data_IF_558059262161
#
_entry.id   IF_558059262161
#
_cell.length_a   1.000
_cell.length_b   1.000
_cell.length_c   1.000
_cell.angle_alpha   90.00
_cell.angle_beta   90.00
_cell.angle_gamma   90.00
#
_symmetry.space_group_name_H-M   'P 1'
#
loop_
_entity.id
_entity.type
_entity.pdbx_description
1 polymer ?
#
# COMPACT_ATOMS: atom_id res chain seq x y z
N UNK A 1 1.32 -59.47 -35.24
CA UNK A 1 2.08 -57.99 -35.56
C UNK A 1 1.11 -56.44 -35.43
N UNK A 2 0.27 -56.64 -35.97
CA UNK A 2 -0.95 -55.41 -36.58
C UNK A 2 -1.30 -54.66 -34.84
N UNK A 3 -1.32 -55.16 -33.89
CA UNK A 3 -1.78 -54.84 -32.40
C UNK A 3 -0.85 -53.63 -32.11
N UNK A 4 0.39 -54.41 -32.16
CA UNK A 4 1.88 -53.48 -31.58
C UNK A 4 2.11 -52.52 -32.14
N UNK A 5 2.19 -52.26 -33.65
CA UNK A 5 1.92 -51.01 -34.31
C UNK A 5 0.84 -49.90 -33.79
N UNK A 6 -0.18 -50.18 -33.64
CA UNK A 6 -1.59 -49.30 -33.04
C UNK A 6 -0.92 -48.17 -32.13
N UNK A 7 -0.96 -49.39 -30.95
CA UNK A 7 -0.13 -49.08 -29.62
C UNK A 7 0.42 -47.86 -29.24
N UNK A 8 1.80 -48.24 -30.30
CA UNK A 8 3.24 -47.49 -30.53
C UNK A 8 2.64 -46.46 -31.46
N UNK A 9 1.89 -45.86 -32.47
CA UNK A 9 1.30 -44.88 -32.82
C UNK A 9 0.60 -44.26 -31.67
N UNK A 10 -0.34 -44.66 -31.10
CA UNK A 10 -0.69 -43.95 -29.86
C UNK A 10 -0.38 -43.09 -29.07
N UNK A 11 0.70 -44.19 -28.46
CA UNK A 11 2.02 -43.53 -27.68
C UNK A 11 2.64 -42.56 -27.94
N UNK A 12 2.73 -42.50 -29.40
CA UNK A 12 3.92 -41.29 -30.38
C UNK A 12 2.74 -40.22 -30.24
N UNK A 13 1.51 -40.58 -30.53
CA UNK A 13 1.35 -39.11 -30.90
C UNK A 13 0.34 -38.54 -29.39
N UNK A 14 0.13 -39.66 -28.21
CA UNK A 14 0.05 -38.63 -26.86
C UNK A 14 1.49 -37.94 -26.24
N UNK A 15 2.50 -38.93 -26.80
CA UNK A 15 3.53 -38.07 -26.65
C UNK A 15 3.71 -37.09 -27.13
N UNK A 16 3.85 -37.23 -28.61
CA UNK A 16 4.01 -35.33 -29.46
C UNK A 16 2.64 -34.53 -28.54
N UNK A 17 1.53 -34.83 -28.34
CA UNK A 17 0.62 -34.01 -27.91
C UNK A 17 1.27 -33.12 -26.84
N UNK A 18 1.77 -34.30 -25.93
CA UNK A 18 1.53 -33.95 -24.55
C UNK A 18 2.84 -32.77 -24.62
N UNK A 19 3.85 -32.88 -25.27
CA UNK A 19 5.13 -32.10 -25.85
C UNK A 19 4.51 -31.16 -26.86
N UNK A 20 3.73 -30.95 -27.65
CA UNK A 20 3.13 -29.90 -28.25
C UNK A 20 2.24 -28.98 -27.01
N UNK A 21 1.47 -29.47 -26.26
CA UNK A 21 1.32 -29.09 -25.34
C UNK A 21 2.14 -28.21 -23.89
N UNK A 22 3.00 -28.85 -23.57
CA UNK A 22 4.32 -28.31 -22.90
C UNK A 22 4.73 -27.30 -23.53
N UNK A 23 5.07 -27.40 -25.18
CA UNK A 23 5.54 -26.29 -26.15
C UNK A 23 4.73 -25.45 -26.25
N UNK A 24 3.31 -25.55 -25.96
CA UNK A 24 2.59 -24.08 -26.03
C UNK A 24 2.60 -23.63 -25.23
N UNK A 25 2.21 -23.92 -23.81
CA UNK A 25 2.81 -22.74 -22.58
C UNK A 25 3.45 -22.06 -22.51
N UNK A 26 4.88 -22.30 -22.93
CA UNK A 26 6.17 -22.31 -22.40
C UNK A 26 6.87 -20.86 -23.71
N UNK A 27 5.88 -20.50 -24.47
CA UNK A 27 6.33 -19.59 -25.43
C UNK A 27 5.73 -18.71 -25.79
N UNK A 28 4.50 -18.25 -24.88
CA UNK A 28 3.58 -17.07 -25.30
C UNK A 28 4.59 -15.72 -25.12
N UNK A 29 5.37 -15.57 -24.03
CA UNK A 29 6.31 -14.43 -23.57
C UNK A 29 7.68 -15.02 -23.61
N UNK A 30 8.11 -13.69 -24.42
CA UNK A 30 9.53 -14.35 -24.31
C UNK A 30 10.04 -14.08 -22.87
N UNK A 31 11.94 -15.01 -22.90
CA UNK A 31 12.83 -14.66 -21.65
C UNK A 31 13.10 -12.42 -22.07
N UNK A 32 12.90 -11.99 -20.79
CA UNK A 32 13.20 -11.00 -20.67
C UNK A 32 15.13 -10.87 -19.89
N UNK A 33 15.73 -9.81 -20.43
CA UNK A 33 17.29 -9.70 -19.67
C UNK A 33 16.60 -9.31 -18.17
N UNK A 34 17.63 -9.53 -17.35
CA UNK A 34 17.71 -8.96 -16.31
C UNK A 34 17.33 -7.66 -15.70
N UNK A 35 17.92 -7.07 -16.60
CA UNK A 35 18.22 -5.41 -16.91
C UNK A 35 17.14 -4.64 -16.76
N UNK A 36 16.04 -5.52 -18.00
CA UNK A 36 14.71 -4.92 -18.35
C UNK A 36 13.35 -5.58 -16.70
N UNK A 37 13.66 -6.13 -16.10
CA UNK A 37 12.75 -6.96 -14.92
C UNK A 37 13.39 -5.58 -13.81
N UNK A 38 14.63 -5.26 -13.59
CA UNK A 38 15.09 -4.62 -12.67
C UNK A 38 14.53 -2.90 -13.42
N UNK A 39 14.87 -2.59 -14.44
CA UNK A 39 14.61 -1.12 -15.11
C UNK A 39 12.77 -1.60 -14.84
N UNK A 40 12.32 -2.03 -15.18
CA UNK A 40 10.77 -2.17 -15.05
C UNK A 40 9.77 -2.02 -13.42
N UNK A 41 10.91 -2.77 -12.74
CA UNK A 41 10.56 -2.52 -11.11
C UNK A 41 11.71 -1.54 -10.09
N UNK A 42 12.17 -0.54 -10.94
CA UNK A 42 13.21 -0.35 -10.05
C UNK A 42 12.05 1.25 -9.98
N UNK A 43 11.03 2.04 -10.23
CA UNK A 43 10.25 2.81 -9.99
C UNK A 43 9.18 2.53 -8.48
N UNK A 44 9.64 1.33 -8.36
CA UNK A 44 8.59 0.86 -7.21
C UNK A 44 9.65 1.90 -6.07
N UNK A 45 10.33 2.01 -5.83
CA UNK A 45 11.60 3.04 -5.23
C UNK A 45 11.05 4.28 -4.37
N UNK A 46 10.78 4.91 -6.08
CA UNK A 46 10.22 6.33 -5.45
C UNK A 46 8.47 6.41 -5.20
N UNK A 47 7.83 5.90 -5.93
CA UNK A 47 6.59 5.54 -5.53
C UNK A 47 6.36 5.03 -3.88
N UNK A 48 7.11 4.16 -3.63
CA UNK A 48 6.93 3.98 -2.45
C UNK A 48 7.53 5.10 -1.44
N UNK A 49 8.47 5.49 -1.95
CA UNK A 49 9.10 7.01 -0.95
C UNK A 49 7.74 7.50 -0.59
N UNK A 50 6.97 7.74 -1.91
CA UNK A 50 5.63 8.88 -1.78
C UNK A 50 4.73 8.52 -0.95
N UNK A 51 4.30 7.49 -1.01
CA UNK A 51 3.46 6.66 0.03
C UNK A 51 4.05 6.25 1.55
N UNK A 52 5.06 6.40 1.88
CA UNK A 52 5.53 6.73 2.84
C UNK A 52 5.60 7.72 3.20
N UNK A 53 6.60 8.61 2.71
CA UNK A 53 6.67 9.98 3.16
C UNK A 53 5.31 10.23 3.68
N UNK A 54 4.55 9.98 3.12
CA UNK A 54 2.42 10.63 3.30
C UNK A 54 2.20 10.07 4.22
N UNK A 55 2.50 8.86 4.29
CA UNK A 55 2.02 7.85 5.62
C UNK A 55 2.31 8.05 7.02
N UNK A 56 3.80 8.37 6.84
CA UNK A 56 4.54 8.85 8.23
C UNK A 56 4.12 10.06 8.71
N UNK A 57 4.40 11.40 7.52
CA UNK A 57 4.65 12.29 7.67
C UNK A 57 3.84 13.27 7.93
N UNK A 58 2.01 12.81 7.70
CA UNK A 58 0.74 13.44 7.44
C UNK A 58 0.37 13.71 8.42
N UNK A 59 0.02 13.32 9.72
CA UNK A 59 -0.06 13.75 10.97
C UNK A 59 1.12 15.18 11.51
N UNK A 60 2.28 14.76 11.39
CA UNK A 60 2.81 15.74 11.57
C UNK A 60 2.82 16.99 11.36
N UNK A 61 2.44 16.89 9.35
CA UNK A 61 2.17 17.90 8.76
C UNK A 61 1.38 18.94 9.16
N UNK A 62 0.45 17.80 9.23
CA UNK A 62 -1.37 19.06 9.50
C UNK A 62 -1.43 19.15 11.02
N UNK A 63 -0.89 18.86 12.19
CA UNK A 63 -0.81 19.17 13.26
C UNK A 63 -0.07 20.52 13.21
N UNK A 64 1.40 20.57 12.45
CA UNK A 64 2.31 21.75 12.68
C UNK A 64 1.64 22.72 11.86
N UNK A 65 1.27 22.71 10.73
CA UNK A 65 0.46 24.03 10.61
C UNK A 65 -0.87 24.36 11.16
N UNK A 66 -1.37 23.65 11.97
CA UNK A 66 -2.22 24.10 12.78
C UNK A 66 -3.54 23.72 13.52
N UNK A 67 -3.68 22.47 12.16
CA UNK A 67 -4.42 21.38 12.26
C UNK A 67 -4.93 20.58 13.51
N UNK A 68 -6.22 20.98 13.63
CA UNK A 68 -6.81 20.73 15.55
C UNK A 68 -6.90 19.03 15.34
N UNK A 69 -6.52 18.31 16.25
CA UNK A 69 -5.96 16.91 16.45
C UNK A 69 -8.01 15.64 16.14
N UNK A 70 -8.67 16.83 16.43
CA UNK A 70 -10.23 16.61 16.34
C UNK A 70 -10.32 16.21 14.74
N UNK A 71 -9.78 17.18 14.27
CA UNK A 71 -10.02 17.07 12.47
C UNK A 71 -8.94 16.42 12.11
N UNK A 72 -7.98 15.67 12.12
CA UNK A 72 -7.25 15.02 11.74
C UNK A 72 -8.27 13.90 10.78
N UNK A 73 -9.23 13.54 11.19
CA UNK A 73 -10.02 12.19 10.38
C UNK A 73 -10.49 13.29 9.10
N UNK A 74 -10.21 13.87 8.76
CA UNK A 74 -10.41 14.89 7.06
C UNK A 74 -9.34 14.58 6.03
N UNK A 75 -8.25 15.02 6.39
CA UNK A 75 -7.50 14.05 5.93
C UNK A 75 -7.15 12.82 5.88
N UNK A 76 -6.92 12.23 6.64
CA UNK A 76 -7.13 10.07 6.81
C UNK A 76 -8.01 9.63 5.55
N UNK A 77 -9.86 10.51 5.65
CA UNK A 77 -10.76 9.81 4.61
C UNK A 77 -10.58 10.29 3.28
N UNK A 78 -9.89 11.50 2.83
CA UNK A 78 -9.78 11.63 1.85
C UNK A 78 -8.79 10.61 0.63
N UNK A 79 -7.46 9.70 1.17
CA UNK A 79 -7.16 8.69 0.36
C UNK A 79 -7.45 7.39 -0.05
N UNK A 80 -8.67 7.09 1.40
CA UNK A 80 -9.41 6.13 1.05
C UNK A 80 -10.56 5.99 0.70
N UNK A 81 -11.13 7.30 0.46
CA UNK A 81 -12.00 7.58 -0.61
C UNK A 81 -11.88 7.89 -2.29
N UNK A 82 -11.11 8.27 -2.39
CA UNK A 82 -10.23 8.21 -3.75
C UNK A 82 -10.05 6.71 -4.37
N UNK A 83 -8.89 6.54 -3.44
CA UNK A 83 -9.12 4.69 -3.72
C UNK A 83 -9.78 4.11 -4.30
N UNK A 84 -10.97 4.26 -3.43
CA UNK A 84 -12.14 3.53 -3.39
C UNK A 84 -12.84 3.37 -5.20
N UNK A 85 -12.86 4.17 -5.71
CA UNK A 85 -13.87 4.75 -7.17
C UNK A 85 -12.05 5.14 -8.35
N UNK A 86 -11.09 5.64 -7.68
CA UNK A 86 -10.09 5.69 -8.64
C UNK A 86 -9.52 4.55 -9.40
N UNK A 87 -8.92 3.38 -8.37
CA UNK A 87 -7.94 2.33 -8.52
C UNK A 87 -8.94 1.14 -9.77
N UNK A 88 -10.24 1.21 -9.69
CA UNK A 88 -10.99 0.19 -10.44
C UNK A 88 -11.04 1.41 -12.36
N UNK A 89 -11.34 2.45 -12.22
CA UNK A 89 -11.63 3.60 -12.91
C UNK A 89 -9.48 3.69 -13.82
N UNK A 90 -8.74 4.00 -13.06
CA UNK A 90 -7.47 3.03 -13.34
C UNK A 90 -7.15 2.16 -14.26
N UNK A 91 -7.51 0.87 -13.21
CA UNK A 91 -8.11 -0.17 -14.22
C UNK A 91 -8.39 -0.14 -15.84
N UNK A 92 -9.66 -0.22 -15.81
CA UNK A 92 -10.20 -0.11 -16.75
C UNK A 92 -9.84 0.95 -18.33
N UNK A 93 -9.34 2.24 -17.73
CA UNK A 93 -8.61 2.95 -18.65
C UNK A 93 -7.48 2.30 -18.83
N UNK A 94 -6.44 2.14 -18.11
CA UNK A 94 -5.18 1.81 -18.80
C UNK A 94 -5.44 0.49 -19.34
N UNK A 95 -6.44 -0.36 -19.29
CA UNK A 95 -6.38 -1.53 -20.01
C UNK A 95 -6.97 -1.56 -21.47
N UNK A 96 -7.68 -0.40 -21.95
CA UNK A 96 -8.17 0.47 -23.19
C UNK A 96 -7.41 1.15 -23.61
N UNK A 97 -6.35 2.15 -22.86
CA UNK A 97 -5.36 2.58 -23.51
C UNK A 97 -4.06 1.84 -24.40
N UNK A 98 -4.13 2.82 -25.73
CA UNK A 98 -3.07 2.10 -26.73
C UNK A 98 -2.15 3.85 -27.13
N UNK A 99 -0.77 4.04 -27.47
CA UNK A 99 -0.38 4.83 -27.72
C UNK A 99 1.26 4.52 -28.09
N UNK A 100 1.80 5.38 -29.10
CA UNK A 100 3.06 5.25 -29.04
C UNK A 100 4.06 4.82 -28.25
N UNK A 101 4.09 5.09 -26.45
CA UNK A 101 4.67 4.88 -25.65
C UNK A 101 4.20 3.27 -24.81
N UNK A 102 2.88 2.64 -25.43
CA UNK A 102 2.45 1.85 -25.17
C UNK A 102 1.52 1.71 -24.38
N UNK A 103 0.59 1.16 -23.37
CA UNK A 103 -0.31 0.97 -22.54
C UNK A 103 -0.33 1.19 -21.30
N UNK A 104 1.12 1.26 -20.36
CA UNK A 104 1.26 1.27 -19.19
C UNK A 104 1.75 2.94 -18.75
N UNK A 105 2.76 2.53 -19.91
CA UNK A 105 4.06 4.24 -19.74
C UNK A 105 3.10 5.59 -19.76
N UNK A 106 2.24 5.88 -20.45
CA UNK A 106 1.37 6.86 -20.59
C UNK A 106 1.44 7.14 -19.15
N UNK A 107 0.68 6.29 -18.06
CA UNK A 107 0.34 6.89 -16.74
C UNK A 107 1.17 6.96 -15.91
N UNK A 108 2.41 6.53 -16.13
CA UNK A 108 4.10 6.94 -15.58
C UNK A 108 3.87 8.29 -16.17
N UNK A 109 4.16 8.77 -17.22
CA UNK A 109 4.31 9.90 -18.15
C UNK A 109 3.84 11.08 -17.24
N UNK A 110 2.89 10.93 -16.78
CA UNK A 110 1.42 11.64 -16.14
C UNK A 110 1.79 11.85 -15.07
N UNK A 111 1.67 10.60 -14.47
CA UNK A 111 1.46 10.57 -12.64
C UNK A 111 2.61 10.79 -12.10
N UNK A 112 4.15 10.81 -12.13
CA UNK A 112 4.99 11.05 -11.67
C UNK A 112 4.90 12.61 -11.23
N UNK A 113 5.21 13.23 -12.52
CA UNK A 113 5.38 14.40 -12.61
C UNK A 113 4.77 14.86 -11.62
N UNK A 114 2.98 15.20 -12.03
CA UNK A 114 1.98 15.38 -11.04
C UNK A 114 2.65 15.20 -9.64
N UNK A 115 2.62 13.60 -9.63
CA UNK A 115 3.01 13.19 -7.83
C UNK A 115 4.29 14.03 -7.55
N UNK A 116 5.21 14.37 -8.02
CA UNK A 116 6.29 15.08 -7.71
C UNK A 116 6.08 16.68 -7.65
N UNK A 117 5.31 17.31 -8.35
CA UNK A 117 4.81 18.60 -8.06
C UNK A 117 4.23 19.09 -6.49
N UNK A 118 3.15 17.63 -6.80
CA UNK A 118 2.71 17.71 -4.93
C UNK A 118 3.32 17.35 -3.97
N UNK A 119 4.14 16.56 -3.97
CA UNK A 119 5.50 16.32 -3.02
C UNK A 119 6.25 17.27 -2.93
N UNK A 120 6.56 18.07 -3.71
CA UNK A 120 6.95 19.44 -3.46
C UNK A 120 6.15 20.91 -2.79
N UNK A 121 5.17 20.49 -3.47
CA UNK A 121 4.05 21.55 -2.68
C UNK A 121 3.40 21.32 -1.32
N UNK A 122 3.34 20.52 -1.11
CA UNK A 122 2.67 19.81 0.28
C UNK A 122 3.47 20.68 1.85
N UNK A 123 4.66 19.64 2.02
CA UNK A 123 5.41 20.51 2.83
C UNK A 123 5.99 22.28 2.80
N UNK A 124 5.24 22.82 2.06
CA UNK A 124 5.07 24.55 1.72
C UNK A 124 3.96 24.96 2.35
N UNK A 125 2.98 23.73 2.84
CA UNK A 125 1.80 24.73 3.30
C UNK A 125 1.55 26.03 4.20
N UNK A 126 2.89 25.56 5.20
CA UNK A 126 2.77 26.58 6.16
C UNK A 126 3.47 27.96 5.52
N UNK A 127 4.56 28.08 4.49
CA UNK A 127 4.93 28.90 3.95
C UNK A 127 4.72 29.38 3.03
N UNK A 128 3.30 29.36 2.23
CA UNK A 128 2.38 30.23 1.43
C UNK A 128 1.64 31.26 2.10
N UNK A 129 2.05 32.09 3.24
CA UNK A 129 1.01 33.23 4.34
C UNK A 129 -0.27 33.04 4.39
N UNK A 130 -0.61 31.20 4.29
CA UNK A 130 -2.08 31.43 4.74
C UNK A 130 -2.55 31.31 6.19
N UNK A 131 -0.97 31.73 7.17
CA UNK A 131 -1.54 31.66 8.93
C UNK A 131 -1.54 30.16 9.30
N UNK A 132 -1.06 30.15 10.70
CA UNK A 132 -1.73 29.46 11.40
C UNK A 132 -2.92 28.71 11.88
N UNK A 133 -3.12 28.01 11.60
CA UNK A 133 -4.46 27.36 11.89
C UNK A 133 -6.16 27.79 11.06
N UNK A 134 -5.39 28.57 9.80
CA UNK A 134 -6.32 28.80 9.07
C UNK A 134 -6.85 28.05 7.87
N UNK A 135 -8.16 28.13 7.58
CA UNK A 135 -9.36 27.28 6.85
C UNK A 135 -8.87 26.93 5.39
N UNK A 136 -7.53 27.89 4.82
CA UNK A 136 -7.41 27.98 3.94
C UNK A 136 -5.97 27.22 3.50
N UNK A 137 -4.78 27.02 4.73
CA UNK A 137 -3.95 26.25 4.72
C UNK A 137 -4.75 24.95 4.91
N UNK A 138 -5.56 24.55 5.74
CA UNK A 138 -6.22 23.17 5.76
C UNK A 138 -6.90 22.70 4.37
N UNK A 139 -7.44 23.48 3.75
CA UNK A 139 -7.67 22.94 2.85
C UNK A 139 -6.87 23.04 1.48
N UNK A 140 -6.05 23.60 1.35
CA UNK A 140 -4.73 23.60 0.52
C UNK A 140 -3.98 22.12 1.09
N UNK A 141 -3.70 21.50 2.10
CA UNK A 141 -3.14 20.28 2.69
C UNK A 141 -4.20 19.26 2.30
N UNK A 142 -5.27 19.79 2.69
CA UNK A 142 -6.28 18.27 2.51
C UNK A 142 -6.24 17.91 0.39
N UNK A 143 -5.89 19.12 -0.35
CA UNK A 143 -6.51 19.19 -1.67
C UNK A 143 -5.07 18.07 -1.91
N UNK A 144 -3.90 18.65 -1.64
CA UNK A 144 -2.72 18.21 -1.68
C UNK A 144 -2.25 16.84 -1.29
N UNK A 145 -2.73 16.14 -0.14
CA UNK A 145 -2.87 15.02 0.10
C UNK A 145 -3.55 14.03 -0.53
N UNK A 146 -5.17 14.46 -0.86
CA UNK A 146 -6.07 13.42 -1.57
C UNK A 146 -4.96 13.48 -3.61
N UNK A 147 -4.19 14.75 -4.00
CA UNK A 147 -3.96 14.42 -5.32
C UNK A 147 -2.54 13.72 -4.95
N UNK A 148 -1.90 13.84 -4.06
CA UNK A 148 -0.82 12.67 -4.15
C UNK A 148 -1.17 11.24 -3.80
N UNK A 149 -1.91 11.30 -2.78
CA UNK A 149 -2.30 9.59 -2.82
C UNK A 149 -3.39 9.10 -4.15
N UNK A 150 -3.54 10.24 -4.88
CA UNK A 150 -4.59 9.80 -6.22
C UNK A 150 -3.16 9.36 -7.60
N UNK A 151 -1.89 10.23 -7.31
CA UNK A 151 -1.15 10.08 -8.50
C UNK A 151 -0.14 9.64 -8.03
N UNK A 152 -0.04 9.04 -6.91
CA UNK A 152 1.25 8.05 -6.36
C UNK A 152 0.18 6.54 -6.68
N UNK A 153 -0.96 6.18 -6.86
CA UNK A 153 -1.94 5.33 -7.10
C UNK A 153 -2.19 4.92 -8.36
N UNK A 154 -1.96 6.48 -9.25
CA UNK A 154 -1.84 6.62 -10.93
C UNK A 154 -0.28 5.61 -11.23
N UNK A 155 0.63 5.99 -10.54
CA UNK A 155 1.47 5.73 -10.43
C UNK A 155 1.98 4.38 -10.62
N UNK A 156 1.32 3.68 -9.13
CA UNK A 156 1.57 2.06 -8.62
C UNK A 156 1.13 1.60 -9.48
N UNK A 157 -0.10 1.69 -10.15
CA UNK A 157 -0.72 0.47 -10.56
C UNK A 157 -0.05 0.00 -11.95
N UNK A 158 0.48 1.19 -13.46
CA UNK A 158 1.67 0.32 -14.44
C UNK A 158 2.49 -0.34 -13.78
N UNK A 159 3.20 -0.27 -12.49
CA UNK A 159 4.18 -1.34 -12.46
C UNK A 159 3.73 -2.44 -11.73
N UNK A 160 2.81 -2.70 -11.00
CA UNK A 160 2.26 -3.83 -11.03
C UNK A 160 1.22 -4.70 -12.20
N UNK A 161 1.47 -3.93 -13.31
CA UNK A 161 0.63 -4.18 -14.40
C UNK A 161 1.59 -4.79 -15.77
N UNK A 162 2.89 -3.94 -15.21
CA UNK A 162 3.54 -4.17 -16.74
C UNK A 162 4.44 -6.04 -16.07
N UNK A 163 4.74 -6.13 -14.81
CA UNK A 163 4.79 -7.36 -14.71
C UNK A 163 3.93 -8.48 -15.31
N UNK A 164 2.69 -8.24 -14.87
CA UNK A 164 1.84 -8.79 -15.74
C UNK A 164 1.66 -9.01 -16.93
N UNK A 165 2.31 -8.16 -17.83
CA UNK A 165 1.82 -8.08 -18.92
C UNK A 165 3.04 -8.24 -19.86
N UNK A 166 4.05 -8.28 -19.62
CA UNK A 166 5.97 -8.73 -20.15
C UNK A 166 6.35 -9.47 -19.60
N UNK A 167 6.20 -10.09 -18.57
CA UNK A 167 6.59 -11.40 -17.91
C UNK A 167 6.73 -12.31 -17.99
N UNK A 168 6.92 -13.17 -18.39
CA UNK A 168 6.77 -14.84 -18.93
C UNK A 168 6.37 -15.37 -17.25
N UNK A 169 5.80 -16.62 -17.35
CA UNK A 169 5.30 -17.41 -16.20
C UNK A 169 6.51 -17.86 -15.35
N UNK A 170 7.73 -18.34 -15.91
CA UNK A 170 9.02 -18.10 -14.97
C UNK A 170 9.96 -17.35 -14.41
N UNK A 171 9.77 -15.97 -15.12
CA UNK A 171 10.32 -14.86 -14.11
C UNK A 171 9.53 -14.04 -13.61
N UNK A 172 8.29 -14.42 -13.50
CA UNK A 172 6.79 -13.59 -13.16
C UNK A 172 7.47 -13.09 -10.97
N UNK A 173 7.81 -14.55 -10.92
CA UNK A 173 8.03 -14.37 -9.50
C UNK A 173 9.49 -13.81 -8.85
N UNK A 174 10.62 -13.52 -9.88
CA UNK A 174 11.58 -12.96 -9.78
C UNK A 174 11.04 -11.52 -10.04
N UNK A 175 10.19 -10.87 -10.66
CA UNK A 175 9.95 -9.33 -11.16
C UNK A 175 8.65 -9.19 -10.19
N UNK A 176 8.06 -10.02 -9.55
CA UNK A 176 7.28 -9.39 -8.01
C UNK A 176 8.36 -9.37 -6.79
N UNK A 177 9.29 -10.57 -6.87
CA UNK A 177 10.32 -9.90 -5.91
C UNK A 177 11.26 -9.10 -5.78
N UNK A 178 11.41 -8.42 -6.72
CA UNK A 178 11.89 -7.02 -7.41
C UNK A 178 11.21 -5.81 -7.08
N UNK A 179 9.98 -6.15 -7.47
CA UNK A 179 9.23 -5.00 -6.83
C UNK A 179 9.15 -4.71 -5.71
N UNK A 180 9.04 -5.79 -4.93
CA UNK A 180 8.85 -5.78 -2.79
C UNK A 180 10.16 -5.04 -2.74
N UNK A 181 11.35 -5.62 -3.14
CA UNK A 181 12.57 -5.01 -2.63
C UNK A 181 12.78 -3.81 -2.98
N UNK A 182 12.11 -3.30 -4.29
CA UNK A 182 12.38 -2.14 -4.09
C UNK A 182 11.78 -0.97 -3.34
N UNK A 183 10.49 -1.58 -3.62
CA UNK A 183 9.13 -0.90 -2.30
C UNK A 183 9.68 -0.60 -0.80
N UNK A 184 10.21 -1.81 -0.36
CA UNK A 184 10.60 -1.67 1.19
C UNK A 184 12.08 -0.96 1.10
N UNK A 185 13.05 -0.83 -0.13
CA UNK A 185 14.06 0.36 0.17
C UNK A 185 13.73 1.35 -0.06
N UNK A 186 12.49 2.06 -1.06
CA UNK A 186 12.14 3.02 -0.65
C UNK A 186 11.58 3.38 -0.11
N UNK A 187 10.78 2.80 1.07
CA UNK A 187 10.19 3.15 2.19
C UNK A 187 10.37 3.26 3.27
N UNK A 188 12.02 2.29 3.37
CA UNK A 188 12.54 2.24 4.40
C UNK A 188 13.82 3.77 4.59
N UNK A 189 14.14 4.07 3.29
CA UNK A 189 14.69 5.37 3.12
C UNK A 189 13.98 6.27 3.26
N UNK A 190 12.45 6.62 3.32
CA UNK A 190 11.72 7.65 2.91
C UNK A 190 11.75 7.60 4.36
N UNK A 191 10.96 6.92 4.98
CA UNK A 191 11.09 6.97 6.72
C UNK A 191 11.90 7.36 7.50
N UNK A 192 13.20 7.15 7.62
CA UNK A 192 14.66 7.67 7.91
C UNK A 192 14.87 8.97 7.35
N UNK A 193 15.07 9.23 6.29
CA UNK A 193 15.01 10.90 5.72
C UNK A 193 15.15 11.61 6.99
N UNK A 194 14.06 12.05 7.35
CA UNK A 194 14.03 13.36 8.30
C UNK A 194 14.83 13.28 9.42
N UNK A 195 14.99 11.91 10.27
CA UNK A 195 16.04 11.84 11.41
C UNK A 195 16.98 11.27 10.77
N UNK A 196 17.80 11.10 9.60
CA UNK A 196 19.36 11.29 9.29
C UNK A 196 19.38 12.22 8.98
N UNK A 197 18.73 13.25 8.41
CA UNK A 197 18.95 14.74 8.20
C UNK A 197 18.94 16.05 9.43
N UNK A 198 18.32 15.31 10.09
CA UNK A 198 18.68 15.94 11.59
C UNK A 198 19.60 15.33 12.23
N UNK A 199 20.62 14.30 12.58
CA UNK A 199 21.50 14.10 12.55
C UNK A 199 23.06 14.64 11.88
N UNK A 200 22.04 14.90 10.33
CA UNK A 200 23.31 15.87 9.53
C UNK A 200 23.21 17.33 9.64
N UNK A 201 22.47 17.69 10.73
CA UNK A 201 22.18 19.27 11.78
C UNK A 201 21.41 19.96 10.82
N UNK A 202 20.84 19.29 9.99
CA UNK A 202 19.55 20.16 9.38
C UNK A 202 18.41 20.33 10.36
N UNK A 203 17.92 21.69 10.48
CA UNK A 203 16.77 22.37 11.40
C UNK A 203 15.54 21.12 11.53
N UNK A 204 15.24 20.30 12.53
CA UNK A 204 13.88 20.12 12.98
C UNK A 204 13.12 20.21 13.47
N UNK A 205 13.06 21.73 13.75
CA UNK A 205 12.02 22.68 14.25
C UNK A 205 11.83 23.72 13.29
N UNK A 206 11.03 24.79 13.17
CA UNK A 206 10.58 25.99 12.32
C UNK A 206 9.81 26.83 13.00
N UNK A 207 9.37 27.98 12.61
CA UNK A 207 8.81 29.15 13.43
C UNK A 207 6.94 28.26 13.42
N UNK A 208 6.12 29.06 13.75
CA UNK A 208 4.93 28.61 14.51
C UNK A 208 3.89 28.29 13.03
N UNK A 209 3.48 26.97 12.73
CA UNK A 209 2.58 26.79 11.42
C UNK A 209 3.34 27.06 10.33
N UNK A 210 5.16 26.24 10.19
CA UNK A 210 5.97 26.54 8.89
C UNK A 210 6.47 25.12 9.44
N UNK A 211 6.32 23.94 8.43
CA UNK A 211 7.22 22.77 8.40
C UNK A 211 8.59 22.76 8.60
N UNK A 212 8.77 21.57 9.62
CA UNK A 212 10.58 21.84 9.59
C UNK A 212 11.56 21.40 8.09
N UNK A 213 12.78 22.10 8.36
CA UNK A 213 13.32 21.78 6.92
C UNK A 213 13.79 20.09 6.92
N UNK A 214 13.50 19.45 7.65
CA UNK A 214 14.01 18.06 7.67
C UNK A 214 13.19 17.20 7.06
N UNK A 215 11.71 17.64 7.30
CA UNK A 215 10.53 17.20 6.10
C UNK A 215 10.54 18.09 5.13
N UNK A 216 10.63 18.89 4.86
CA UNK A 216 10.68 19.67 3.60
C UNK A 216 12.24 19.10 2.54
N UNK A 217 13.13 18.51 3.06
CA UNK A 217 13.81 17.92 2.25
C UNK A 217 13.81 16.98 2.04
N UNK A 218 13.11 15.67 2.95
CA UNK A 218 12.89 14.11 2.77
C UNK A 218 12.01 14.91 1.77
N UNK A 219 10.91 15.39 1.48
CA UNK A 219 9.94 15.08 0.61
C UNK A 219 10.67 15.38 -0.99
N UNK A 220 11.52 16.72 -0.69
CA UNK A 220 12.55 16.86 -2.09
C UNK A 220 13.03 15.70 -2.41
N UNK A 221 13.80 15.12 -1.53
CA UNK A 221 14.68 13.88 -1.68
C UNK A 221 13.63 13.00 -2.63
N UNK A 222 12.50 12.80 -1.93
CA UNK A 222 11.67 11.71 -2.14
C UNK A 222 11.28 11.85 -3.51
N UNK A 223 10.51 13.24 -4.09
CA UNK A 223 10.52 14.00 -5.31
C UNK A 223 11.29 13.53 -6.23
N UNK A 224 12.85 14.07 -6.08
CA UNK A 224 13.89 13.64 -7.12
C UNK A 224 14.16 12.39 -7.56
N UNK A 225 13.88 11.77 -5.96
CA UNK A 225 13.78 9.68 -6.24
C UNK A 225 12.68 9.20 -7.52
N UNK A 226 11.54 9.93 -6.79
CA UNK A 226 10.00 9.31 -7.30
C UNK A 226 10.51 9.27 -9.56
N UNK A 227 11.26 10.89 -10.05
CA UNK A 227 11.29 11.49 -11.01
C UNK A 227 12.51 10.25 -11.76
N UNK A 228 13.39 10.50 -11.51
CA UNK A 228 14.81 9.32 -11.45
C UNK A 228 14.24 8.06 -11.64
N UNK A 229 13.80 7.68 -10.54
CA UNK A 229 13.04 5.76 -11.09
C UNK A 229 11.97 5.85 -11.62
N UNK A 230 11.23 6.80 -11.49
CA UNK A 230 10.47 6.59 -13.05
C UNK A 230 10.83 6.93 -14.54
N UNK A 231 11.96 7.70 -14.28
CA UNK A 231 12.52 8.24 -15.58
C UNK A 231 12.90 6.61 -16.16
N UNK A 232 13.99 5.94 -15.22
CA UNK A 232 14.90 5.07 -15.28
C UNK A 232 13.98 3.74 -16.47
N UNK A 233 12.58 3.91 -15.81
CA UNK A 233 11.67 2.65 -16.22
C UNK A 233 11.12 3.22 -17.66
N UNK A 234 10.62 4.69 -17.85
CA UNK A 234 9.94 4.84 -19.06
C UNK A 234 10.79 4.67 -20.13
N UNK A 235 12.54 5.29 -20.02
CA UNK A 235 12.76 5.21 -21.13
C UNK A 235 13.77 3.79 -21.04
N UNK A 236 13.72 2.49 -20.45
CA UNK A 236 14.53 1.71 -20.45
C UNK A 236 13.33 0.36 -20.65
N UNK A 237 11.95 0.63 -20.32
CA UNK A 237 11.21 -0.41 -20.95
C UNK A 237 10.36 -0.13 -22.04
N UNK A 238 10.29 -0.86 -23.16
CA UNK A 238 9.36 -0.75 -24.59
C UNK A 238 8.23 -1.85 -23.83
N UNK A 239 6.81 -1.46 -24.32
CA UNK A 239 5.98 -2.34 -24.20
C UNK A 239 5.74 -3.00 -25.33
N UNK A 240 4.89 -3.93 -25.13
CA UNK A 240 4.74 -4.69 -26.64
C UNK A 240 3.94 -3.77 -27.14
N UNK A 241 3.93 -3.67 -28.74
CA UNK A 241 2.58 -3.43 -29.78
C UNK A 241 1.12 -4.04 -29.19
N UNK A 242 0.16 -3.21 -29.84
CA UNK A 242 -1.42 -4.07 -29.74
C UNK A 242 -1.05 -5.73 -30.16
N UNK A 243 -0.60 -5.48 -31.50
CA UNK A 243 -1.00 -6.92 -32.49
C UNK A 243 0.06 -8.30 -31.85
N UNK A 244 1.26 -7.58 -31.27
CA UNK A 244 2.44 -8.99 -30.38
C UNK A 244 1.37 -8.66 -29.48
N UNK A 245 1.18 -8.34 -28.54
CA UNK A 245 0.37 -7.89 -27.05
C UNK A 245 -0.89 -9.29 -27.24
N UNK A 246 -1.32 -8.98 -28.23
CA UNK A 246 -2.96 -9.72 -28.40
C UNK A 246 -2.37 -11.46 -28.91
N UNK A 247 -1.16 -11.31 -29.73
CA UNK A 247 -0.71 -12.71 -30.07
C UNK A 247 -0.01 -13.45 -28.61
N UNK A 248 0.62 -12.68 -27.60
CA UNK A 248 1.23 -12.83 -26.70
C UNK A 248 0.18 -13.94 -25.71
N UNK A 249 -0.64 -12.54 -25.76
CA UNK A 249 -1.76 -12.78 -24.23
C UNK A 249 -3.08 -14.02 -25.76
N UNK A 250 -3.06 -14.64 -26.47
CA UNK A 250 -3.92 -14.89 -27.28
C UNK A 250 -5.37 -14.56 -26.87
N UNK A 251 -5.41 -13.56 -27.19
CA UNK A 251 -6.74 -12.38 -27.01
C UNK A 251 -7.39 -12.58 -28.86
N UNK A 252 -8.47 -13.95 -28.65
CA UNK A 252 -9.32 -13.90 -29.17
C UNK A 252 -10.54 -12.58 -29.08
N UNK A 253 -10.47 -11.76 -30.29
CA UNK A 253 -11.43 -10.62 -30.38
C UNK A 253 -12.54 -10.47 -30.30
N UNK A 254 -13.16 -11.86 -30.96
CA UNK A 254 -14.94 -12.93 -30.45
C UNK A 254 -14.79 -12.73 -29.08
N UNK A 255 -14.24 -12.98 -27.84
CA UNK A 255 -14.34 -12.81 -26.63
C UNK A 255 -14.11 -11.73 -25.77
N UNK A 256 -14.74 -10.28 -26.35
CA UNK A 256 -15.37 -9.85 -25.09
C UNK A 256 -15.93 -10.10 -23.89
N UNK A 257 -14.78 -10.42 -22.50
CA UNK A 257 -15.31 -10.65 -21.47
C UNK A 257 -16.03 -9.90 -20.93
N UNK A 258 -17.29 -9.48 -20.90
CA UNK A 258 -18.17 -8.89 -20.17
C UNK A 258 -17.96 -8.98 -18.60
N UNK A 259 -17.72 -7.70 -18.54
CA UNK A 259 -17.24 -7.81 -16.68
C UNK A 259 -18.30 -7.62 -16.46
N UNK A 260 -18.66 -8.34 -15.12
CA UNK A 260 -19.85 -8.20 -14.50
C UNK A 260 -20.61 -7.08 -13.66
N UNK A 261 -21.73 -6.62 -13.69
CA UNK A 261 -22.03 -5.31 -13.25
C UNK A 261 -21.80 -5.99 -11.81
N UNK A 262 -21.01 -4.46 -10.37
CA UNK A 262 -20.20 -4.64 -9.02
C UNK A 262 -21.30 -4.99 -8.84
N UNK A 263 -23.32 -4.91 -8.68
CA UNK A 263 -24.45 -5.50 -8.16
C UNK A 263 -24.49 -7.10 -8.05
N UNK A 264 -24.10 -7.44 -9.83
CA UNK A 264 -24.45 -8.87 -9.88
C UNK A 264 -23.27 -9.78 -9.25
N UNK A 265 -21.97 -9.44 -9.23
CA UNK A 265 -20.76 -9.78 -8.31
C UNK A 265 -20.73 -9.80 -7.22
N UNK A 266 -21.63 -8.48 -6.48
CA UNK A 266 -21.65 -8.73 -4.68
C UNK A 266 -23.11 -9.87 -4.43
N UNK A 267 -24.09 -10.33 -5.30
CA UNK A 267 -25.08 -11.13 -5.46
C UNK A 267 -24.30 -12.58 -5.36
N UNK A 268 -23.21 -13.07 -5.75
CA UNK A 268 -22.33 -13.81 -5.78
C UNK A 268 -20.85 -14.13 -5.53
N UNK A 269 -20.63 -13.51 -4.63
CA UNK A 269 -19.44 -12.80 -3.59
C UNK A 269 -19.75 -14.42 -2.45
N UNK A 270 -18.58 -15.10 -2.24
CA UNK A 270 -18.57 -16.74 -1.64
C UNK A 270 -18.88 -15.57 0.04
N UNK A 271 -19.16 -16.87 1.56
CA UNK A 271 -19.79 -16.41 2.29
C UNK A 271 -17.97 -15.91 3.05
N UNK A 272 -17.04 -16.58 2.78
CA UNK A 272 -15.93 -15.88 3.21
C UNK A 272 -15.50 -14.74 3.07
N UNK A 273 -15.62 -13.77 1.58
CA UNK A 273 -15.59 -12.68 1.25
C UNK A 273 -16.05 -11.58 2.62
N UNK A 274 -17.60 -11.85 3.00
CA UNK A 274 -18.01 -11.40 4.13
C UNK A 274 -17.45 -11.03 5.31
N UNK A 275 -17.33 -12.42 6.06
CA UNK A 275 -16.32 -13.07 7.04
C UNK A 275 -14.70 -11.99 7.15
N UNK A 276 -14.29 -12.14 6.14
CA UNK A 276 -13.22 -11.65 5.96
C UNK A 276 -13.32 -10.21 5.64
N UNK A 277 -14.40 -9.40 5.87
CA UNK A 277 -14.87 -7.87 5.17
C UNK A 277 -15.08 -7.45 6.93
N UNK A 278 -15.47 -8.04 7.79
CA UNK A 278 -15.71 -7.99 9.31
C UNK A 278 -14.22 -8.32 9.98
N UNK A 279 -13.28 -8.71 9.59
CA UNK A 279 -12.08 -9.30 10.28
C UNK A 279 -11.66 -7.91 9.73
N UNK A 280 -11.59 -7.48 8.71
CA UNK A 280 -11.05 -5.89 7.99
C UNK A 280 -11.36 -4.36 8.32
N UNK A 281 -13.14 -4.48 8.77
CA UNK A 281 -13.61 -3.48 9.01
C UNK A 281 -12.71 -2.83 10.63
N UNK A 282 -12.45 -4.07 11.56
CA UNK A 282 -12.16 -3.52 12.42
C UNK A 282 -10.48 -3.37 12.84
N UNK A 283 -10.02 -4.52 11.78
CA UNK A 283 -8.62 -4.12 11.40
C UNK A 283 -8.11 -2.69 11.33
N UNK A 284 -8.77 -2.52 10.15
CA UNK A 284 -8.08 -1.44 9.69
C UNK A 284 -8.64 -0.03 10.20
N UNK A 285 -9.78 -0.25 11.31
CA UNK A 285 -9.68 1.04 12.11
C UNK A 285 -8.65 0.86 13.07
N UNK A 286 -8.48 -0.24 13.22
CA UNK A 286 -7.40 0.04 14.36
C UNK A 286 -5.72 0.39 13.69
N UNK A 287 -5.38 0.18 12.82
CA UNK A 287 -4.21 0.60 11.68
C UNK A 287 -4.43 2.63 11.32
N UNK A 288 -5.72 2.98 11.17
CA UNK A 288 -6.05 4.03 10.61
C UNK A 288 -6.05 5.08 11.57
N UNK A 289 -6.22 4.82 12.95
CA UNK A 289 -6.35 5.55 14.39
C UNK A 289 -4.39 5.49 14.34
N UNK A 290 -3.86 4.43 14.38
CA UNK A 290 -2.44 4.21 14.51
C UNK A 290 -1.43 5.75 13.76
N UNK A 291 -1.90 5.33 12.38
CA UNK A 291 -1.36 6.18 11.33
C UNK A 291 -1.78 7.97 11.91
N UNK A 292 -3.09 7.91 12.34
CA UNK A 292 -3.35 9.65 12.59
C UNK A 292 -2.99 9.55 13.55
N UNK A 293 -2.70 8.80 15.18
CA UNK A 293 -2.67 9.68 16.15
C UNK A 293 -1.60 9.33 16.94
N UNK A 294 -0.77 8.41 16.93
CA UNK A 294 0.89 7.72 16.99
C UNK A 294 1.82 9.07 17.48
N UNK A 295 1.81 9.96 16.36
CA UNK A 295 2.59 10.94 16.43
C UNK A 295 2.25 11.89 17.30
N UNK A 296 1.37 12.40 17.88
CA UNK A 296 0.91 13.01 19.10
C UNK A 296 0.74 12.43 20.41
N UNK A 297 0.35 11.28 20.53
CA UNK A 297 0.67 10.10 21.30
C UNK A 297 1.59 9.98 21.96
N UNK A 298 2.59 9.83 21.58
CA UNK A 298 4.01 9.97 21.66
C UNK A 298 4.61 11.21 21.94
N UNK A 299 4.63 12.40 21.10
CA UNK A 299 4.54 13.32 21.58
C UNK A 299 4.22 13.69 23.09
N UNK A 300 2.91 13.79 23.48
CA UNK A 300 2.65 14.02 24.75
C UNK A 300 3.53 13.02 26.07
N UNK A 301 3.33 11.53 25.48
CA UNK A 301 3.39 10.64 26.59
C UNK A 301 5.19 10.62 26.83
N UNK A 302 5.84 10.66 25.98
CA UNK A 302 7.46 10.59 25.64
C UNK A 302 8.02 11.87 25.77
N UNK A 303 7.58 12.88 25.20
CA UNK A 303 8.83 14.48 24.99
C UNK A 303 7.18 15.56 26.15
N UNK A 304 6.27 14.94 26.90
CA UNK A 304 5.62 15.82 27.29
C UNK A 304 5.20 16.77 26.90
N UNK A 305 4.53 17.06 25.83
CA UNK A 305 3.95 17.99 24.89
C UNK A 305 3.46 18.25 24.11
N UNK A 306 2.17 18.90 24.00
CA UNK A 306 0.69 18.68 23.08
C UNK A 306 1.15 19.68 22.13
N UNK A 307 2.07 20.64 22.13
CA UNK A 307 2.81 21.81 21.32
C UNK A 307 3.48 21.01 20.04
N UNK A 308 2.54 20.98 18.64
CA UNK A 308 3.49 20.63 17.86
C UNK A 308 4.44 21.82 16.87
N UNK A 309 4.49 22.84 17.42
CA UNK A 309 5.57 23.61 17.16
C UNK A 309 6.86 23.49 18.05
N UNK A 310 6.51 23.05 18.92
CA UNK A 310 7.73 21.75 19.67
C UNK A 310 8.89 21.04 19.23
N UNK A 311 10.03 21.21 19.85
CA UNK A 311 11.03 20.42 19.55
C UNK A 311 10.88 19.26 19.97
N UNK A 312 9.78 19.07 21.23
CA UNK A 312 9.81 17.20 21.61
C UNK A 312 8.55 16.89 20.55
N UNK A 313 7.72 17.48 19.77
CA UNK A 313 6.81 17.21 18.82
C UNK A 313 7.07 16.52 17.74
N UNK A 314 8.17 17.31 17.23
CA UNK A 314 9.02 17.36 15.83
C UNK A 314 9.54 16.00 16.06
N UNK A 315 10.37 15.39 17.36
CA UNK A 315 11.41 14.44 17.72
C UNK A 315 10.45 13.59 17.29
N UNK A 316 9.42 13.23 18.32
CA UNK A 316 8.30 12.08 18.06
C UNK A 316 7.96 12.00 16.38
N UNK A 317 8.03 12.94 16.12
CA UNK A 317 7.40 13.16 14.04
C UNK A 317 8.58 12.19 13.69
N UNK A 318 9.80 12.64 14.03
CA UNK A 318 11.20 11.70 13.14
C UNK A 318 11.51 10.54 13.95
N UNK A 319 10.94 10.02 14.69
CA UNK A 319 10.88 8.66 16.05
C UNK A 319 9.92 8.29 15.47
N UNK A 320 8.49 8.48 14.73
CA UNK A 320 7.55 8.16 14.08
C UNK A 320 8.23 7.43 12.86
N UNK A 321 8.58 7.77 12.29
CA UNK A 321 9.80 8.05 10.79
C UNK A 321 10.93 6.42 11.17
N UNK A 322 11.62 6.37 12.15
CA UNK A 322 12.16 5.57 12.41
C UNK A 322 11.84 4.20 12.82
N UNK A 323 10.56 4.31 13.54
CA UNK A 323 9.32 3.13 13.82
C UNK A 323 8.93 2.50 12.70
N UNK A 324 8.47 3.22 11.88
CA UNK A 324 8.58 3.13 9.99
C UNK A 324 9.07 1.92 9.57
N UNK A 325 10.22 2.75 9.61
CA UNK A 325 11.40 1.67 8.77
C UNK A 325 11.58 0.68 9.92
N UNK A 326 11.80 0.37 11.12
CA UNK A 326 11.62 -0.73 12.25
C UNK A 326 10.46 -1.71 11.56
N UNK A 327 9.49 -1.34 11.57
CA UNK A 327 8.33 -2.30 11.05
C UNK A 327 8.18 -2.75 10.14
N UNK A 328 8.87 -2.03 8.51
CA UNK A 328 8.67 -2.43 7.33
C UNK A 328 10.11 -3.89 7.53
N UNK A 329 11.09 -3.46 8.21
CA UNK A 329 11.95 -4.70 7.94
C UNK A 329 11.37 -5.61 8.88
N UNK A 330 10.75 -5.53 10.11
CA UNK A 330 10.06 -6.58 10.74
C UNK A 330 9.17 -7.15 9.92
N UNK A 331 8.03 -6.61 9.40
CA UNK A 331 7.34 -7.35 7.89
C UNK A 331 8.26 -8.26 6.82
N UNK A 332 9.11 -7.26 6.91
CA UNK A 332 10.03 -8.77 5.44
C UNK A 332 10.26 -9.88 6.16
N UNK A 333 10.77 -9.60 7.39
CA UNK A 333 11.39 -10.75 7.75
C UNK A 333 10.21 -11.64 8.29
N UNK A 334 9.04 -11.39 8.96
CA UNK A 334 7.72 -12.39 8.73
C UNK A 334 7.31 -12.72 8.03
N UNK A 335 7.36 -12.14 6.59
CA UNK A 335 6.97 -12.16 5.45
C UNK A 335 8.15 -13.82 5.07
N UNK A 336 9.25 -13.76 5.33
CA UNK A 336 9.88 -14.81 5.04
C UNK A 336 10.07 -16.06 5.68
N UNK A 337 9.64 -16.10 6.79
CA UNK A 337 8.91 -16.96 7.81
C UNK A 337 7.85 -17.58 7.27
N UNK A 338 6.84 -16.43 7.52
CA UNK A 338 5.35 -16.98 7.19
C UNK A 338 5.59 -17.75 5.54
N UNK A 339 6.44 -17.47 4.81
CA UNK A 339 6.66 -18.24 3.32
C UNK A 339 6.68 -19.84 3.92
N UNK A 340 7.31 -20.47 4.75
CA UNK A 340 7.33 -21.46 5.11
C UNK A 340 6.13 -22.40 6.08
N UNK A 341 4.93 -21.20 6.62
CA UNK A 341 4.07 -21.92 7.09
C UNK A 341 3.29 -22.90 6.43
N UNK A 342 2.48 -23.93 7.02
CA UNK A 342 1.53 -23.96 5.94
C UNK A 342 0.02 -23.59 5.86
N UNK A 343 -0.20 -23.98 4.85
CA UNK A 343 -1.39 -23.34 4.27
C UNK A 343 -2.81 -23.62 5.49
N UNK A 344 -3.13 -24.86 6.31
CA UNK A 344 -3.84 -24.88 7.29
C UNK A 344 -3.84 -24.34 8.09
N UNK A 345 -2.92 -23.30 8.67
CA UNK A 345 -2.24 -22.47 9.58
C UNK A 345 -2.80 -21.51 9.37
N UNK A 346 -3.31 -20.85 8.12
CA UNK A 346 -3.74 -19.25 7.85
C UNK A 346 -4.29 -18.99 8.83
N UNK A 347 -5.65 -19.05 8.96
CA UNK A 347 -6.22 -18.72 10.51
C UNK A 347 -5.46 -18.02 11.43
N UNK A 348 -4.60 -19.43 12.14
CA UNK A 348 -3.60 -18.91 13.01
C UNK A 348 -3.00 -17.76 12.88
N UNK A 349 -2.41 -17.77 12.02
CA UNK A 349 -1.22 -16.81 11.78
C UNK A 349 -1.98 -15.49 11.61
N UNK A 350 -3.05 -15.74 11.02
CA UNK A 350 -3.68 -14.34 10.89
C UNK A 350 -4.19 -13.73 12.34
N UNK A 351 -4.75 -14.56 12.88
CA UNK A 351 -5.47 -13.84 14.28
C UNK A 351 -3.72 -13.16 14.82
N UNK A 352 -2.85 -14.25 15.37
CA UNK A 352 -1.52 -14.00 15.57
C UNK A 352 -1.54 -12.85 15.53
N UNK A 353 -1.35 -12.48 14.13
CA UNK A 353 -0.58 -11.03 13.69
C UNK A 353 -1.24 -9.91 13.98
N UNK A 354 -2.82 -10.03 13.61
CA UNK A 354 -3.60 -9.06 14.34
C UNK A 354 -3.65 -8.73 15.80
N UNK A 355 -3.43 -10.15 16.61
CA UNK A 355 -2.99 -9.95 17.76
C UNK A 355 -2.06 -9.10 18.31
N UNK A 356 -0.85 -9.39 17.66
CA UNK A 356 0.35 -8.96 18.10
C UNK A 356 0.46 -7.41 17.39
N UNK A 357 0.00 -6.96 16.38
CA UNK A 357 -0.60 -5.54 16.47
C UNK A 357 -1.23 -4.79 17.26
N UNK A 358 -2.16 -5.46 18.06
CA UNK A 358 -3.12 -4.61 18.65
C UNK A 358 -2.27 -4.64 20.13
N UNK A 359 -1.48 -5.72 20.43
CA UNK A 359 -0.20 -5.48 21.59
C UNK A 359 0.67 -4.52 21.24
N UNK A 360 1.57 -4.15 20.39
CA UNK A 360 1.77 -2.56 19.28
C UNK A 360 1.16 -1.47 19.83
N UNK A 361 0.20 -1.53 19.12
CA UNK A 361 -0.93 -0.35 19.77
C UNK A 361 -1.05 -0.10 21.05
N UNK A 362 -1.44 -0.80 21.83
CA UNK A 362 -1.75 -0.43 23.14
C UNK A 362 -0.30 -0.02 24.20
N UNK A 363 1.30 -0.56 23.86
CA UNK A 363 2.22 -0.50 23.99
C UNK A 363 3.18 0.95 23.85
N UNK A 364 2.58 1.67 22.26
CA UNK A 364 3.22 2.53 21.69
C UNK A 364 1.94 3.81 22.20
N UNK A 365 0.64 3.44 22.72
CA UNK A 365 -0.64 4.65 22.77
C UNK A 365 -0.11 4.74 24.67
N UNK A 366 0.69 3.93 25.25
CA UNK A 366 0.97 4.12 27.05
C UNK A 366 2.29 4.09 27.32
N UNK A 367 3.37 3.92 26.57
CA UNK A 367 4.93 4.06 26.95
C UNK A 367 5.21 5.09 26.97
N UNK A 368 6.41 5.45 28.18
CA UNK A 368 6.76 7.12 27.96
C UNK A 368 8.06 6.74 27.67
N UNK A 369 8.77 5.41 26.93
CA UNK A 369 10.41 5.53 26.54
C UNK A 369 10.10 5.15 24.58
N UNK A 370 10.65 5.79 24.54
CA UNK A 370 11.11 5.62 23.02
C UNK A 370 11.54 4.30 22.27
N UNK A 371 12.10 3.85 23.10
CA UNK A 371 13.16 2.30 23.02
C UNK A 371 12.05 1.12 22.81
N UNK A 372 10.81 1.23 23.78
CA UNK A 372 10.08 0.45 24.04
C UNK A 372 8.97 0.31 23.08
N UNK A 373 8.59 1.40 22.56
CA UNK A 373 7.55 2.00 21.22
C UNK A 373 8.54 1.74 20.33
N UNK A 374 9.67 1.26 19.80
CA UNK A 374 10.48 1.12 18.46
C UNK A 374 9.88 -0.54 18.33
N UNK A 375 10.82 -1.02 19.92
CA UNK A 375 10.43 -2.57 19.78
C UNK A 375 9.75 -3.08 19.61
N UNK A 376 8.22 -2.29 20.30
CA UNK A 376 6.46 -2.75 20.05
C UNK A 376 6.26 -2.53 18.48
N UNK A 377 6.64 -2.21 17.72
CA UNK A 377 6.56 -1.57 16.26
C UNK A 377 7.08 -2.59 15.84
N UNK A 378 7.77 -3.76 15.63
CA UNK A 378 8.41 -4.40 15.33
C UNK A 378 7.14 -5.40 14.98
N UNK A 379 5.90 -6.07 16.48
CA UNK A 379 5.14 -6.30 16.31
C UNK A 379 3.98 -5.71 15.01
N UNK A 380 3.66 -4.68 15.11
CA UNK A 380 3.12 -3.52 13.95
C UNK A 380 3.45 -4.10 13.02
N UNK A 381 4.76 -4.18 12.91
CA UNK A 381 5.35 -5.00 11.24
C UNK A 381 4.97 -6.43 11.08
N UNK A 382 4.23 -7.85 12.01
CA UNK A 382 4.04 -8.59 11.78
C UNK A 382 2.54 -8.34 11.46
N UNK A 383 1.72 -7.46 12.29
CA UNK A 383 0.11 -7.27 12.10
C UNK A 383 0.42 -7.09 10.22
N UNK A 384 1.04 -5.55 10.02
CA UNK A 384 1.20 -4.89 9.04
C UNK A 384 1.38 -5.74 7.65
N UNK A 385 1.64 -6.62 7.56
CA UNK A 385 2.10 -7.82 7.18
C UNK A 385 0.75 -8.42 6.73
N UNK A 386 0.67 -9.33 8.04
CA UNK A 386 -0.46 -10.24 7.90
C UNK A 386 -1.95 -9.67 6.97
N UNK A 387 -2.31 -8.33 7.85
CA UNK A 387 -3.61 -8.08 7.00
C UNK A 387 -3.34 -7.31 5.87
N UNK A 388 -2.41 -7.20 4.75
CA UNK A 388 -1.90 -7.19 3.25
C UNK A 388 -1.67 -7.87 2.69
N UNK A 389 -1.67 -9.63 3.36
CA UNK A 389 -1.39 -10.47 2.50
C UNK A 389 -2.35 -11.90 2.62
N UNK A 390 -2.88 -11.92 3.84
CA UNK A 390 -3.72 -13.24 4.66
C UNK A 390 -5.33 -13.19 3.99
N UNK A 391 -5.49 -11.84 3.91
CA UNK A 391 -7.00 -12.11 3.73
C UNK A 391 -7.52 -12.50 1.85
N UNK A 392 -6.33 -11.70 1.22
CA UNK A 392 -6.53 -11.60 0.11
C UNK A 392 -5.94 -13.18 -0.27
N UNK A 393 -5.32 -13.76 0.15
CA UNK A 393 -4.66 -15.43 0.07
C UNK A 393 -5.59 -16.56 0.35
N UNK A 394 -6.49 -16.26 1.24
CA UNK A 394 -7.88 -16.57 1.98
C UNK A 394 -8.94 -16.62 0.87
N UNK A 395 -9.20 -15.15 0.26
CA UNK A 395 -10.06 -14.68 -0.22
C UNK A 395 -9.93 -15.66 -1.73
N UNK A 396 -8.93 -15.86 -2.20
CA UNK A 396 -8.60 -16.36 -3.31
C UNK A 396 -8.43 -17.74 -3.50
N UNK A 397 -8.49 -18.91 -2.54
CA UNK A 397 -8.39 -19.69 -2.82
C UNK A 397 -10.34 -20.31 -2.34
N UNK A 398 -11.06 -19.29 -1.90
CA UNK A 398 -12.19 -19.51 -2.01
C UNK A 398 -13.11 -19.27 -3.30
N UNK A 399 -12.72 -18.75 -4.76
CA UNK A 399 -12.86 -18.04 -5.68
C UNK A 399 -13.07 -19.13 -6.76
N UNK A 400 -13.77 -19.22 -7.65
CA UNK A 400 -13.55 -20.32 -8.97
C UNK A 400 -12.35 -20.14 -9.57
N UNK A 401 -11.81 -18.96 -9.43
CA UNK A 401 -10.68 -18.61 -10.34
C UNK A 401 -10.82 -17.55 -11.51
N UNK A 402 -12.22 -17.57 -11.59
CA UNK A 402 -13.40 -17.34 -12.70
C UNK A 402 -13.45 -15.32 -12.07
N UNK A 403 -13.07 -14.55 -13.06
CA UNK A 403 -13.04 -13.08 -12.32
C UNK A 403 -12.50 -12.63 -11.13
N UNK A 404 -11.42 -13.89 -10.72
CA UNK A 404 -10.51 -13.31 -9.55
C UNK A 404 -10.33 -12.04 -9.10
N UNK A 405 -9.95 -11.20 -10.26
CA UNK A 405 -9.30 -9.47 -10.39
C UNK A 405 -10.59 -8.92 -10.30
N UNK A 406 -12.13 -9.21 -10.43
CA UNK A 406 -13.27 -8.51 -9.79
C UNK A 406 -13.14 -8.42 -8.64
N UNK A 407 -13.22 -9.83 -8.18
CA UNK A 407 -13.68 -9.95 -6.79
C UNK A 407 -12.73 -9.39 -6.23
N UNK A 408 -11.18 -9.35 -6.21
CA UNK A 408 -10.05 -8.49 -5.44
C UNK A 408 -10.54 -6.89 -5.65
N UNK A 409 -11.10 -6.23 -6.62
CA UNK A 409 -11.21 -5.29 -6.99
C UNK A 409 -12.31 -4.81 -6.15
N UNK A 410 -13.46 -5.67 -5.28
CA UNK A 410 -14.79 -5.17 -4.96
C UNK A 410 -14.02 -5.34 -3.64
N UNK A 411 -13.31 -6.59 -2.97
CA UNK A 411 -12.84 -6.52 -1.73
C UNK A 411 -11.78 -5.51 -1.37
N UNK A 412 -10.86 -4.50 -2.25
CA UNK A 412 -10.44 -3.42 -1.85
C UNK A 412 -11.41 -2.25 -1.31
N UNK A 413 -13.00 -2.68 -1.41
CA UNK A 413 -13.92 -1.37 -0.95
C UNK A 413 -14.03 -2.47 0.75
N UNK A 414 -13.66 -3.49 1.15
CA UNK A 414 -13.72 -3.87 2.42
C UNK A 414 -12.37 -3.35 3.31
N UNK A 415 -11.52 -3.03 2.50
CA UNK A 415 -10.28 -1.95 2.95
C UNK A 415 -10.27 -0.28 3.18
N UNK A 416 -11.18 0.23 2.05
CA UNK A 416 -11.26 1.42 2.39
C UNK A 416 -11.91 1.82 3.03
N UNK A 417 -13.61 1.11 2.96
CA UNK A 417 -14.66 1.64 3.83
C UNK A 417 -14.38 1.84 5.09
N UNK A 418 -13.38 0.85 6.13
CA UNK A 418 -13.31 1.08 7.69
C UNK A 418 -12.60 1.92 7.82
N UNK A 419 -11.53 2.69 6.76
CA UNK A 419 -10.95 4.22 7.53
C UNK A 419 -11.82 5.19 7.06
N UNK A 420 -12.63 5.17 6.33
CA UNK A 420 -13.94 6.20 6.02
C UNK A 420 -14.42 6.11 7.19
N UNK A 421 -15.21 4.84 7.53
CA UNK A 421 -16.05 4.58 8.69
C UNK A 421 -14.93 5.09 10.25
N UNK A 422 -13.26 5.06 10.29
CA UNK A 422 -13.05 4.91 11.54
C UNK A 422 -12.83 6.49 11.91
N UNK A 423 -12.42 7.24 10.20
CA UNK A 423 -12.37 8.89 10.03
C UNK A 423 -13.81 9.66 10.16
N UNK A 424 -14.76 8.84 10.44
CA UNK A 424 -16.28 9.95 10.95
C UNK A 424 -16.33 10.12 12.12
N UNK A 425 -16.15 8.48 12.45
CA UNK A 425 -16.36 8.46 14.19
C UNK A 425 -15.43 8.92 14.80
N UNK A 426 -14.21 9.34 14.36
CA UNK A 426 -13.70 10.26 15.32
C UNK A 426 -13.70 11.11 15.35
N UNK A 427 -14.52 12.35 14.84
CA UNK A 427 -15.38 13.65 15.13
C UNK A 427 -15.94 12.83 16.70
N UNK A 428 -16.49 12.19 16.18
CA UNK A 428 -17.19 12.44 17.70
C UNK A 428 -17.10 11.68 18.91
N UNK A 429 -15.93 10.14 18.66
CA UNK A 429 -15.05 9.78 19.87
C UNK A 429 -13.93 10.62 20.57
N UNK A 430 -13.60 11.17 19.46
CA UNK A 430 -11.95 12.46 19.73
C UNK A 430 -12.56 13.43 21.13
N UNK A 431 -13.77 14.07 21.16
CA UNK A 431 -14.10 14.86 22.21
C UNK A 431 -14.45 13.72 22.94
N UNK A 432 -15.30 12.96 23.38
CA UNK A 432 -15.61 11.84 24.49
C UNK A 432 -14.49 11.18 25.16
N UNK A 433 -13.25 10.97 24.61
CA UNK A 433 -12.31 10.56 25.10
C UNK A 433 -11.18 11.63 25.32
N UNK A 434 -12.16 12.90 26.07
CA UNK A 434 -11.42 14.22 26.32
C UNK A 434 -10.26 14.35 25.31
N UNK A 435 -10.55 14.52 24.04
CA UNK A 435 -9.63 15.02 23.20
C UNK A 435 -7.94 14.37 23.21
N UNK A 436 -8.07 13.02 23.49
CA UNK A 436 -6.62 12.14 23.90
C UNK A 436 -6.56 11.82 22.59
N UNK A 437 -4.88 11.83 22.20
CA UNK A 437 -4.09 11.07 20.86
C UNK A 437 -4.05 9.43 21.66
N UNK A 438 -3.65 8.99 22.42
CA UNK A 438 -3.36 8.11 23.28
C UNK A 438 -4.62 7.22 23.36
N UNK A 439 -5.63 7.87 23.97
CA UNK A 439 -7.16 7.49 24.16
C UNK A 439 -7.76 6.81 22.72
N UNK A 440 -7.37 7.54 21.55
CA UNK A 440 -7.68 7.22 20.50
C UNK A 440 -6.92 5.98 19.75
N UNK A 441 -6.25 5.84 20.21
CA UNK A 441 -5.14 4.83 20.31
C UNK A 441 -5.63 3.53 20.61
N UNK A 442 -5.85 3.26 21.92
CA UNK A 442 -6.45 2.65 23.02
C UNK A 442 -8.02 2.32 22.31
N UNK A 443 -8.57 2.90 21.68
CA UNK A 443 -9.96 2.49 20.76
C UNK A 443 -9.43 1.79 19.32
N UNK A 444 -8.19 2.08 18.48
CA UNK A 444 -7.83 1.47 17.74
C UNK A 444 -7.17 -0.11 18.49
N UNK A 445 -6.72 0.17 19.38
CA UNK A 445 -5.88 -1.55 20.47
C UNK A 445 -7.39 -2.14 20.15
N UNK A 446 -8.70 -2.07 20.69
CA UNK A 446 -9.69 -2.84 21.15
C UNK A 446 -10.53 -3.22 19.65
N UNK A 447 -10.19 -2.58 18.72
CA UNK A 447 -10.61 -2.49 17.03
C UNK A 447 -10.24 -3.56 16.65
N UNK A 448 -8.44 -3.58 16.83
CA UNK A 448 -7.71 -4.67 16.22
C UNK A 448 -7.97 -6.11 17.26
N UNK A 449 -8.01 -6.03 18.70
CA UNK A 449 -8.28 -7.25 19.28
C UNK A 449 -9.61 -8.03 18.95
N UNK A 450 -10.58 -7.09 18.63
CA UNK A 450 -11.93 -7.58 17.80
C UNK A 450 -12.00 -7.91 17.05
N UNK A 451 -10.77 -7.68 15.45
CA UNK A 451 -10.02 -7.79 14.68
C UNK A 451 -9.51 -9.32 14.62
N UNK A 452 -9.18 -9.23 15.32
CA UNK A 452 -7.95 -10.62 15.72
C UNK A 452 -8.73 -11.78 15.81
N UNK A 453 -9.95 -11.86 17.16
CA UNK A 453 -10.86 -12.75 17.07
C UNK A 453 -12.18 -12.94 16.19
N UNK A 454 -12.33 -11.87 15.03
CA UNK A 454 -13.29 -11.73 14.30
C UNK A 454 -12.57 -13.17 13.58
N UNK A 455 -11.14 -13.23 13.19
CA UNK A 455 -10.89 -14.78 12.39
C UNK A 455 -11.08 -15.63 12.86
N UNK A 456 -11.75 -15.78 13.28
CA UNK A 456 -12.29 -17.28 13.94
C UNK A 456 -13.51 -17.74 13.15
N UNK A 457 -14.02 -16.43 12.82
CA UNK A 457 -15.29 -17.12 11.71
C UNK A 457 -15.46 -17.15 10.84
N UNK A 458 -14.25 -16.96 9.97
CA UNK A 458 -13.61 -17.25 8.60
C UNK A 458 -13.87 -18.50 8.09
N UNK A 459 -14.76 -18.67 7.47
CA UNK A 459 -14.58 -20.30 6.95
C UNK A 459 -13.97 -20.55 5.30
N UNK A 460 -12.66 -20.81 5.68
CA UNK A 460 -11.49 -21.35 4.06
C UNK A 460 -12.60 -22.47 3.39
N UNK A 461 -12.62 -21.62 2.10
CA UNK A 461 -13.01 -22.99 1.12
C UNK A 461 -12.19 -24.11 1.20
N UNK A 462 -12.69 -25.45 1.13
CA UNK A 462 -11.82 -26.51 1.03
C UNK A 462 -11.33 -26.74 -0.60
#
# INVERSE_FOLDING_TARGET
>A
MKKVSAENMANTSVKEQKKTESLGFDNALPTLPIKTILAMTFGCIGVNMAFTLQGSQMSRITQTIGVNPNSLGWFFLLPPLLGMFVQPLLGKYSDSTWTRWGRRIPYLLVGAPITVIVMIMLPFTGSFGFGYGSMTAMVYAAIAIALMDLFSNVCLAPYKMLAGDMVNEKQKNLAWSWQQVFGYAGGILAALLPYILTKLGVANTAGKGQVPATVIWAYLIGAAMLLITSFVTIFNVHEYDPKTYAKYHKINEDKQQVTPSLWKLLKTVPRSFWELAIVQLFSWIGIMYTWTYATGAMANNIWNTTNPSSSGFQAAGNWYGVMTAFYSVAALLWGLFYAKTKANQRKFWYSFGLFADAISIIIVATTHNQWVALIAFALYGIGNFTINTLPYTMLTTSLDGRNNGSYLGLFNIAVCLPQIIGSLASFVIFPMVGNSQSMMMIIGFVAMVIGSFSVLIVHEGK
#
